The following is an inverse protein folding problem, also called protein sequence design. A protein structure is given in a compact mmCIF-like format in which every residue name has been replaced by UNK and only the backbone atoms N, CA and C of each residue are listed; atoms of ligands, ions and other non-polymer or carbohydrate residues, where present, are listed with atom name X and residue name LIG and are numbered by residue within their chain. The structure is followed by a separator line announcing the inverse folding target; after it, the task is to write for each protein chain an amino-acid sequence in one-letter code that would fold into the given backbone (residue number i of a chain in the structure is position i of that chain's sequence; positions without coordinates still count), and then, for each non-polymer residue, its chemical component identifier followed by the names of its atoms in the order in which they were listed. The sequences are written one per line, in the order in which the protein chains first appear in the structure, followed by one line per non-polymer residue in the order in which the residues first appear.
data_IF_620218371438
#
_entry.id   IF_620218371438
#
_cell.length_a   1.000
_cell.length_b   1.000
_cell.length_c   1.000
_cell.angle_alpha   90.00
_cell.angle_beta   90.00
_cell.angle_gamma   90.00
#
_symmetry.space_group_name_H-M   'P 1'
#
loop_
_entity.id
_entity.type
_entity.pdbx_description
1 polymer ?
#
# COMPACT_ATOMS: atom_id res chain seq x y z
N UNK A 1 4.13 -2.65 -25.65
CA UNK A 1 4.46 -3.73 -24.07
C UNK A 1 3.28 -3.55 -22.97
N UNK A 2 3.01 -2.53 -22.61
CA UNK A 2 2.00 -1.96 -21.30
C UNK A 2 1.17 -2.89 -21.54
N UNK A 3 0.66 -2.36 -23.09
CA UNK A 3 -0.82 -3.33 -23.04
C UNK A 3 -1.07 -4.56 -22.95
N UNK A 4 -0.17 -5.44 -22.77
CA UNK A 4 0.33 -7.31 -22.60
C UNK A 4 -0.19 -7.00 -21.33
N UNK A 5 0.89 -6.64 -20.42
CA UNK A 5 0.98 -6.63 -19.00
C UNK A 5 -0.69 -6.39 -18.32
N UNK A 6 -1.26 -5.40 -18.53
CA UNK A 6 -2.53 -4.96 -18.12
C UNK A 6 -3.69 -5.81 -18.90
N UNK A 7 -3.37 -7.05 -20.24
CA UNK A 7 -4.47 -7.84 -20.32
C UNK A 7 -4.21 -9.18 -19.83
N UNK A 8 -2.89 -9.66 -19.17
CA UNK A 8 -2.41 -10.78 -18.76
C UNK A 8 -2.82 -10.53 -17.03
N UNK A 9 -2.36 -9.82 -16.48
CA UNK A 9 -3.05 -9.05 -15.09
C UNK A 9 -4.61 -9.76 -15.05
N UNK A 10 -5.77 -9.09 -16.07
CA UNK A 10 -7.12 -9.28 -15.49
C UNK A 10 -7.66 -10.77 -16.44
N UNK A 11 -6.67 -11.49 -17.13
CA UNK A 11 -6.55 -12.90 -17.33
C UNK A 11 -6.64 -13.53 -16.08
N UNK A 12 -5.41 -13.39 -14.99
CA UNK A 12 -4.88 -14.05 -14.29
C UNK A 12 -5.93 -14.02 -13.17
N UNK A 13 -6.34 -12.72 -13.19
CA UNK A 13 -7.56 -12.40 -11.70
C UNK A 13 -8.64 -13.12 -12.02
N UNK A 14 -9.16 -13.33 -13.23
CA UNK A 14 -10.60 -14.05 -13.88
C UNK A 14 -10.27 -15.46 -13.30
N UNK A 15 -9.11 -15.78 -13.84
CA UNK A 15 -8.85 -17.50 -13.69
C UNK A 15 -8.54 -18.01 -12.16
N UNK A 16 -8.04 -17.13 -11.25
CA UNK A 16 -8.20 -17.28 -9.44
C UNK A 16 -9.64 -17.47 -9.40
N UNK A 17 -10.55 -16.27 -9.95
CA UNK A 17 -12.21 -16.33 -9.24
C UNK A 17 -12.60 -17.56 -9.71
N UNK A 18 -12.67 -17.82 -10.90
CA UNK A 18 -12.86 -18.99 -11.27
C UNK A 18 -12.64 -20.40 -10.69
N UNK A 19 -11.61 -20.61 -9.90
CA UNK A 19 -10.64 -21.89 -9.68
C UNK A 19 -11.43 -21.70 -8.51
N UNK A 20 -11.34 -20.32 -7.27
CA UNK A 20 -11.48 -20.33 -6.19
C UNK A 20 -12.76 -20.43 -5.40
N UNK A 21 -14.06 -20.43 -6.07
CA UNK A 21 -15.41 -20.49 -5.73
C UNK A 21 -15.87 -19.57 -5.02
N UNK A 22 -15.46 -18.57 -4.60
CA UNK A 22 -15.54 -17.88 -3.67
C UNK A 22 -16.06 -16.45 -4.12
N UNK A 23 -17.30 -16.09 -4.69
CA UNK A 23 -17.65 -14.24 -4.40
C UNK A 23 -17.04 -13.73 -3.07
N UNK A 24 -16.05 -13.48 -2.80
CA UNK A 24 -15.53 -12.26 -1.88
C UNK A 24 -14.83 -11.67 -2.58
N UNK A 25 -14.58 -10.26 -1.85
CA UNK A 25 -14.09 -8.93 -2.65
C UNK A 25 -12.58 -9.63 -1.49
N UNK A 26 -11.69 -9.83 -2.91
CA UNK A 26 -9.97 -9.98 -1.99
C UNK A 26 -9.39 -8.92 -1.26
N UNK A 27 -9.20 -9.24 0.06
CA UNK A 27 -8.71 -8.09 1.08
C UNK A 27 -7.48 -7.58 0.35
N UNK A 28 -7.20 -6.48 0.25
CA UNK A 28 -5.89 -5.82 0.08
C UNK A 28 -4.35 -6.60 0.39
N UNK A 29 -4.32 -7.87 0.78
CA UNK A 29 -3.34 -7.90 1.36
C UNK A 29 -3.00 -9.33 0.30
N UNK A 30 -4.46 -9.37 -0.67
CA UNK A 30 -3.85 -10.71 -1.89
C UNK A 30 -2.88 -10.74 -2.81
N UNK A 31 -2.28 -9.34 -3.20
CA UNK A 31 -0.99 -9.17 -3.75
C UNK A 31 0.04 -10.51 -3.82
N UNK A 32 -0.24 -11.53 -2.57
CA UNK A 32 0.78 -12.71 -2.83
C UNK A 32 0.11 -13.84 -3.08
N UNK A 33 -1.03 -14.15 -3.33
CA UNK A 33 -1.30 -15.25 -4.06
C UNK A 33 -1.03 -15.36 -5.92
N UNK A 34 -1.01 -14.36 -6.00
CA UNK A 34 -1.13 -13.87 -7.61
C UNK A 34 0.71 -13.89 -7.85
N UNK A 35 1.63 -12.91 -6.94
CA UNK A 35 3.18 -13.20 -7.42
C UNK A 35 3.31 -14.18 -7.55
N UNK A 36 2.76 -15.76 -6.67
CA UNK A 36 2.98 -17.25 -7.31
C UNK A 36 3.07 -17.89 -8.36
N UNK A 37 2.23 -17.07 -9.71
CA UNK A 37 2.00 -17.58 -10.76
C UNK A 37 2.35 -16.50 -11.73
N UNK A 38 2.84 -15.43 -11.63
CA UNK A 38 3.59 -14.09 -12.21
C UNK A 38 4.79 -13.79 -11.59
N UNK A 39 6.27 -14.57 -11.64
CA UNK A 39 7.22 -14.12 -11.21
C UNK A 39 7.79 -12.25 -11.70
N UNK A 40 7.59 -12.02 -12.71
CA UNK A 40 7.86 -10.36 -13.44
C UNK A 40 7.06 -9.62 -13.01
N UNK A 41 5.82 -10.06 -12.39
CA UNK A 41 4.87 -8.59 -11.23
C UNK A 41 5.63 -8.83 -10.08
N UNK A 42 6.27 -9.26 -9.48
CA UNK A 42 6.49 -9.46 -7.92
C UNK A 42 7.46 -8.50 -7.82
N UNK A 43 7.17 -7.27 -7.58
CA UNK A 43 7.98 -5.99 -6.86
C UNK A 43 9.14 -6.95 -5.92
N UNK A 44 10.50 -6.11 -5.50
CA UNK A 44 11.65 -6.66 -5.44
C UNK A 44 11.51 -6.24 -4.09
N UNK A 45 10.17 -5.92 -3.38
CA UNK A 45 10.38 -5.79 -1.93
C UNK A 45 8.63 -5.20 -1.89
N UNK A 46 8.76 -5.92 -0.59
CA UNK A 46 6.56 -5.14 0.02
C UNK A 46 6.42 -3.75 0.07
N UNK A 47 5.46 -3.08 0.63
CA UNK A 47 5.19 -2.16 1.19
C UNK A 47 4.11 -1.95 1.72
N UNK A 48 3.71 -1.02 2.63
CA UNK A 48 2.63 -0.36 3.53
C UNK A 48 2.31 0.47 3.18
N UNK A 49 1.15 1.52 3.45
CA UNK A 49 0.86 2.67 4.07
C UNK A 49 -0.22 2.58 4.91
N UNK A 50 -0.03 4.09 5.77
CA UNK A 50 -1.21 4.65 6.27
C UNK A 50 -1.27 5.94 5.51
N UNK A 51 -2.51 6.78 6.13
CA UNK A 51 -2.78 8.67 5.65
C UNK A 51 -1.82 9.17 5.89
N UNK A 52 -0.38 8.94 6.36
CA UNK A 52 0.80 10.26 6.91
C UNK A 52 1.61 9.55 6.16
N UNK A 53 2.22 8.30 5.93
CA UNK A 53 3.43 7.70 6.15
C UNK A 53 3.24 6.15 4.93
N UNK A 54 4.50 6.00 4.36
CA UNK A 54 4.77 4.82 3.61
C UNK A 54 5.99 4.14 3.95
N UNK A 55 5.62 2.84 4.34
CA UNK A 55 6.83 1.64 4.47
C UNK A 55 7.10 0.44 4.00
N UNK A 56 8.46 0.51 3.72
CA UNK A 56 9.08 -0.24 2.42
C UNK A 56 9.92 -1.29 3.19
N UNK A 57 9.72 -2.43 2.81
CA UNK A 57 10.51 -3.78 3.32
C UNK A 57 11.22 -4.50 2.23
N UNK A 58 12.82 -4.14 1.78
CA UNK A 58 13.92 -4.54 0.94
C UNK A 58 14.05 -5.84 1.55
N UNK A 59 14.01 -7.18 1.01
CA UNK A 59 15.11 -8.13 1.14
C UNK A 59 16.43 -7.97 0.82
N UNK A 60 17.27 -8.16 1.18
CA UNK A 60 18.75 -8.11 0.91
C UNK A 60 19.59 -9.29 1.35
N UNK A 61 20.85 -9.85 1.17
CA UNK A 61 21.60 -10.67 1.48
C UNK A 61 21.65 -11.33 2.92
N UNK A 62 21.62 -12.21 3.46
CA UNK A 62 22.23 -11.77 4.95
C UNK A 62 23.45 -11.59 5.37
N UNK A 63 23.39 -10.81 6.58
CA UNK A 63 24.90 -10.34 6.73
C UNK A 63 25.08 -9.01 6.10
N UNK A 64 24.19 -8.35 5.55
CA UNK A 64 24.57 -7.21 4.78
C UNK A 64 24.32 -6.00 6.04
N UNK A 65 25.02 -4.92 6.29
CA UNK A 65 25.34 -4.39 6.74
C UNK A 65 25.05 -2.62 6.50
N UNK A 66 24.75 -1.70 7.54
CA UNK A 66 24.55 -0.72 6.58
C UNK A 66 25.52 0.27 5.56
N UNK A 67 27.29 -0.36 5.95
CA UNK A 67 28.02 0.57 5.00
C UNK A 67 27.68 -0.67 3.53
N UNK A 68 27.45 -1.55 3.33
CA UNK A 68 27.42 -2.42 2.27
C UNK A 68 26.53 -1.60 1.29
N UNK A 69 25.25 -0.45 1.93
CA UNK A 69 24.18 0.15 1.08
C UNK A 69 24.24 1.26 0.71
N UNK A 70 24.12 1.47 -0.23
CA UNK A 70 23.79 2.94 -1.15
C UNK A 70 21.59 3.54 -1.15
N UNK A 71 21.84 3.56 -0.37
CA UNK A 71 20.38 4.50 -0.06
C UNK A 71 20.01 5.86 -0.83
N UNK A 72 19.21 6.11 -1.31
CA UNK A 72 19.13 7.70 -1.61
C UNK A 72 17.90 7.67 -1.46
N UNK A 73 17.41 8.83 -0.41
CA UNK A 73 16.23 9.26 -0.42
C UNK A 73 15.93 10.60 -0.46
N UNK A 74 14.90 10.96 -1.65
CA UNK A 74 15.15 12.76 -2.32
C UNK A 74 13.59 12.85 -2.31
N UNK A 75 13.05 13.86 -2.25
CA UNK A 75 11.74 14.42 -2.34
C UNK A 75 10.39 13.85 -3.15
N UNK A 76 11.52 13.38 -4.02
CA UNK A 76 10.37 13.21 -4.92
C UNK A 76 11.36 11.17 -6.00
N UNK A 77 12.06 10.99 -5.15
CA UNK A 77 12.79 9.53 -5.86
C UNK A 77 13.53 8.75 -4.80
N UNK A 78 13.67 7.41 -4.91
CA UNK A 78 14.03 6.31 -4.13
C UNK A 78 14.65 5.53 -4.71
N UNK A 79 15.85 5.48 -3.95
CA UNK A 79 17.16 4.42 -4.55
C UNK A 79 17.84 3.39 -3.48
N UNK A 80 17.72 2.07 -3.90
CA UNK A 80 17.61 1.09 -2.89
C UNK A 80 18.92 -0.05 -3.07
N UNK A 81 20.35 -0.13 -3.20
CA UNK A 81 21.26 -1.21 -3.55
C UNK A 81 22.36 -1.33 -3.01
N UNK A 82 23.10 -2.43 -3.26
CA UNK A 82 24.34 -2.91 -2.47
C UNK A 82 25.41 -2.08 -3.73
N UNK A 83 26.33 -1.80 -2.68
CA UNK A 83 27.81 -0.96 -3.02
C UNK A 83 28.47 -2.35 -4.41
N UNK A 84 28.29 -2.18 -5.40
CA UNK A 84 28.62 -2.72 -6.56
C UNK A 84 28.32 -3.73 -7.32
N UNK A 85 26.60 -3.30 -6.81
CA UNK A 85 25.64 -4.38 -7.58
C UNK A 85 24.38 -3.29 -8.16
N UNK A 86 23.91 -3.77 -8.84
CA UNK A 86 22.21 -3.29 -9.80
C UNK A 86 21.57 -2.77 -8.21
N UNK A 87 21.05 -1.75 -8.25
CA UNK A 87 19.77 -1.42 -7.63
C UNK A 87 18.80 -2.28 -8.04
N UNK A 88 18.28 -2.44 -6.29
CA UNK A 88 17.02 -3.14 -5.91
C UNK A 88 15.79 -2.52 -6.36
N UNK A 89 15.78 -1.18 -5.88
CA UNK A 89 14.61 -0.17 -6.20
C UNK A 89 15.52 1.43 -7.11
N UNK A 90 15.17 1.47 -7.90
CA UNK A 90 15.29 2.90 -8.31
C UNK A 90 14.04 3.56 -9.14
N UNK A 91 13.52 4.95 -9.05
CA UNK A 91 13.03 5.79 -9.72
C UNK A 91 12.06 6.62 -8.69
N UNK A 92 11.24 7.31 -9.40
CA UNK A 92 10.30 7.88 -9.22
C UNK A 92 9.86 8.23 -8.14
N UNK A 93 9.35 8.67 -6.84
CA UNK A 93 8.37 8.46 -5.79
C UNK A 93 7.00 8.69 -7.04
N UNK A 94 5.68 7.93 -6.88
CA UNK A 94 4.73 8.54 -6.97
C UNK A 94 3.94 10.25 -6.75
N UNK A 95 4.63 10.30 -5.45
CA UNK A 95 4.16 11.49 -5.04
C UNK A 95 5.61 11.75 -4.27
N UNK A 96 5.19 13.39 -3.47
CA UNK A 96 6.30 13.87 -2.88
C UNK A 96 6.19 13.37 -1.37
N UNK A 97 7.48 13.78 -0.67
CA UNK A 97 7.23 12.92 0.32
C UNK A 97 9.00 14.28 1.20
N UNK A 98 8.83 14.09 2.39
CA UNK A 98 9.28 15.00 3.52
C UNK A 98 10.46 14.44 3.85
N UNK A 99 11.52 14.69 2.98
CA UNK A 99 12.76 14.27 3.53
C UNK A 99 13.42 13.91 4.87
N UNK A 100 13.11 15.26 6.00
CA UNK A 100 13.70 15.48 6.98
C UNK A 100 13.37 14.69 8.20
N UNK A 101 12.12 13.81 7.58
CA UNK A 101 10.91 12.90 8.09
C UNK A 101 10.95 11.53 8.07
N UNK A 102 12.02 11.57 6.88
CA UNK A 102 11.91 10.19 6.65
C UNK A 102 13.34 9.81 6.31
N UNK A 103 13.30 7.88 6.97
CA UNK A 103 14.14 7.37 7.51
C UNK A 103 14.42 5.96 6.79
N UNK A 104 15.66 5.13 7.17
CA UNK A 104 15.96 3.80 6.38
C UNK A 104 16.90 3.05 7.74
N UNK A 105 16.64 1.57 7.84
CA UNK A 105 17.10 1.12 8.83
C UNK A 105 17.63 -0.45 8.21
N UNK A 106 18.17 -1.41 8.91
CA UNK A 106 18.59 -2.73 8.48
C UNK A 106 18.38 -3.21 9.63
N UNK A 107 17.12 -4.29 9.57
CA UNK A 107 16.65 -5.09 10.56
C UNK A 107 17.14 -6.81 10.07
N UNK A 108 17.50 -7.43 11.46
CA UNK A 108 18.30 -8.65 11.38
C UNK A 108 19.36 -8.80 10.35
N UNK A 109 20.04 -7.99 9.90
CA UNK A 109 20.88 -7.93 8.62
C UNK A 109 20.72 -8.51 7.46
N UNK A 110 19.41 -8.52 6.96
CA UNK A 110 18.85 -9.22 6.29
C UNK A 110 17.41 -8.53 5.24
N UNK A 111 17.11 -7.35 6.25
CA UNK A 111 16.13 -6.90 5.56
C UNK A 111 16.36 -5.40 5.71
N UNK A 112 16.45 -4.67 4.39
CA UNK A 112 16.30 -2.48 4.70
C UNK A 112 14.58 -2.43 4.80
N UNK A 113 14.45 -1.75 6.03
CA UNK A 113 13.11 -1.26 6.28
C UNK A 113 13.65 0.47 5.76
N UNK A 114 12.43 0.92 5.33
CA UNK A 114 12.44 2.29 4.43
C UNK A 114 11.01 3.36 4.74
N UNK A 115 11.08 4.38 5.65
CA UNK A 115 9.85 4.69 5.75
C UNK A 115 9.98 5.98 5.07
N UNK A 116 8.88 6.35 4.40
CA UNK A 116 8.73 7.65 3.99
C UNK A 116 7.56 8.25 4.51
N UNK A 117 8.11 9.90 5.24
CA UNK A 117 6.87 10.71 5.63
C UNK A 117 6.57 11.28 4.41
N UNK A 118 4.97 10.94 3.98
CA UNK A 118 4.66 11.66 2.84
C UNK A 118 4.09 13.45 3.33
N UNK A 119 4.52 14.42 1.96
CA UNK A 119 3.84 15.14 2.41
C UNK A 119 2.67 15.71 2.43
N UNK A 120 1.80 15.14 1.47
CA UNK A 120 0.56 15.04 1.62
C UNK A 120 -0.08 14.06 2.17
N UNK A 121 -0.81 14.36 3.39
CA UNK A 121 -1.06 13.73 4.25
C UNK A 121 -3.05 12.96 4.55
N UNK A 122 -3.17 13.56 3.25
CA UNK A 122 -4.75 13.19 2.81
C UNK A 122 -5.17 12.46 1.60
N UNK A 123 -4.15 11.60 0.95
CA UNK A 123 -3.50 10.61 -0.32
C UNK A 123 -2.87 9.43 -0.42
N UNK A 124 -3.80 8.64 -0.39
CA UNK A 124 -3.19 7.47 -0.74
C UNK A 124 -2.57 6.93 -1.68
N UNK A 125 -1.48 6.48 -1.57
CA UNK A 125 -0.73 6.14 -2.61
C UNK A 125 -0.90 4.62 -3.46
N UNK A 126 -1.19 5.10 -4.97
CA UNK A 126 -1.57 4.20 -6.09
C UNK A 126 -0.55 2.89 -5.59
N UNK A 127 1.01 3.44 -6.06
CA UNK A 127 2.03 2.69 -5.95
C UNK A 127 3.35 3.56 -5.79
N UNK A 128 4.33 2.99 -5.04
CA UNK A 128 5.41 3.52 -4.59
C UNK A 128 6.81 4.58 -5.33
N UNK A 129 6.91 3.68 -6.66
CA UNK A 129 7.42 4.37 -7.81
C UNK A 129 6.39 4.68 -9.36
N UNK A 130 6.60 5.45 -9.73
CA UNK A 130 5.71 5.65 -10.77
C UNK A 130 5.76 4.71 -12.15
N UNK A 131 6.75 3.58 -12.00
CA UNK A 131 6.67 2.43 -13.10
C UNK A 131 6.46 1.30 -12.79
N UNK A 132 5.89 1.27 -11.46
CA UNK A 132 5.08 0.30 -10.77
C UNK A 132 3.82 0.13 -11.09
N UNK A 133 3.19 -1.21 -10.76
CA UNK A 133 1.90 -1.40 -10.83
C UNK A 133 0.90 -1.01 -9.86
N UNK A 134 -0.11 -0.11 -10.19
CA UNK A 134 -0.71 0.84 -9.17
C UNK A 134 -2.04 -0.29 -9.07
N UNK A 135 -2.34 0.02 -7.52
CA UNK A 135 -3.46 -0.78 -6.52
C UNK A 135 -4.85 0.50 -6.73
N UNK A 136 -5.38 -0.06 -6.76
CA UNK A 136 -6.79 0.81 -6.88
C UNK A 136 -7.13 1.06 -5.22
N UNK A 137 -7.09 2.35 -4.96
CA UNK A 137 -7.14 2.60 -3.39
C UNK A 137 -8.36 3.05 -3.09
N UNK A 138 -9.56 2.98 -3.69
CA UNK A 138 -10.90 3.36 -3.41
C UNK A 138 -11.36 1.95 -2.21
N UNK A 139 -10.68 1.12 -2.62
CA UNK A 139 -11.17 -0.40 -1.62
C UNK A 139 -10.40 -0.56 -0.74
N UNK A 140 -9.02 0.38 0.13
CA UNK A 140 -8.79 0.40 1.03
C UNK A 140 -9.38 1.04 2.11
N UNK A 141 -10.19 0.35 3.35
CA UNK A 141 -11.00 0.71 4.07
C UNK A 141 -9.87 1.16 5.40
N UNK A 142 -10.32 2.61 5.31
CA UNK A 142 -9.55 2.93 7.01
C UNK A 142 -9.57 2.69 7.76
N UNK A 143 -8.76 2.33 8.25
CA UNK A 143 -8.48 1.45 9.33
C UNK A 143 -9.50 2.21 10.76
N UNK A 144 -10.63 1.33 11.07
CA UNK A 144 -11.62 1.36 11.93
C UNK A 144 -10.79 2.48 12.96
N UNK A 145 -11.12 3.94 13.09
CA UNK A 145 -11.23 4.55 14.09
C UNK A 145 -11.93 3.99 15.45
N UNK A 146 -11.72 3.26 15.82
CA UNK A 146 -12.61 2.55 16.97
C UNK A 146 -12.69 3.74 17.73
N UNK A 147 -14.51 3.45 18.22
CA UNK A 147 -14.71 4.75 18.63
C UNK A 147 -14.55 4.84 19.73
N UNK A 148 -13.84 4.12 20.92
CA UNK A 148 -13.23 3.88 22.26
C UNK A 148 -12.42 4.72 22.35
N UNK A 149 -11.86 5.14 20.98
CA UNK A 149 -10.64 6.45 21.43
C UNK A 149 -11.22 7.62 21.14
N UNK A 150 -11.86 7.88 21.43
CA UNK A 150 -13.15 9.40 20.79
C UNK A 150 -13.46 9.58 22.58
N UNK A 151 -13.35 10.85 22.96
CA UNK A 151 -14.16 11.21 24.48
C UNK A 151 -15.48 11.33 24.59
N UNK A 152 -16.19 10.80 25.33
CA UNK A 152 -17.27 10.63 25.65
C UNK A 152 -18.48 11.64 24.51
N UNK A 153 -18.13 12.77 24.89
CA UNK A 153 -18.78 14.14 24.14
C UNK A 153 -18.45 13.99 22.51
N UNK A 154 -17.86 13.33 21.88
CA UNK A 154 -17.35 13.54 20.76
C UNK A 154 -18.02 12.07 19.90
N UNK A 155 -18.14 11.13 21.08
CA UNK A 155 -18.51 10.07 20.64
C UNK A 155 -19.98 9.91 20.39
N UNK A 156 -20.96 10.76 21.35
CA UNK A 156 -22.01 10.52 21.00
C UNK A 156 -22.86 11.43 20.13
N UNK A 157 -22.03 12.59 19.62
CA UNK A 157 -22.13 12.91 18.52
C UNK A 157 -22.09 12.13 16.94
N UNK A 158 -21.11 11.63 16.97
CA UNK A 158 -20.84 10.60 15.65
C UNK A 158 -21.51 8.97 15.81
N UNK A 159 -22.10 8.57 17.02
CA UNK A 159 -22.96 7.93 17.28
C UNK A 159 -24.27 8.45 16.62
N UNK A 160 -24.86 9.58 16.47
CA UNK A 160 -25.59 10.05 16.42
C UNK A 160 -25.97 10.55 14.95
N UNK A 161 -24.61 10.66 14.24
CA UNK A 161 -24.83 11.00 12.52
C UNK A 161 -24.66 9.46 12.47
N UNK A 162 -24.11 8.44 12.68
CA UNK A 162 -24.05 7.25 12.04
C UNK A 162 -25.77 6.70 12.21
N UNK A 163 -26.56 7.16 13.55
CA UNK A 163 -27.79 6.28 13.36
C UNK A 163 -28.84 7.02 12.51
N UNK A 164 -28.16 8.44 12.58
CA UNK A 164 -29.08 9.52 11.16
C UNK A 164 -29.24 9.29 10.14
N UNK A 165 -27.85 8.71 9.27
CA UNK A 165 -27.65 8.07 8.24
C UNK A 165 -27.80 6.80 8.16
N UNK A 166 -28.17 6.10 9.00
CA UNK A 166 -28.58 4.84 8.79
C UNK A 166 -30.11 4.93 8.80
N UNK A 167 -30.82 5.30 9.35
CA UNK A 167 -32.33 5.55 9.33
C UNK A 167 -32.69 6.90 8.31
N UNK A 168 -31.81 7.62 7.43
CA UNK A 168 -32.47 8.31 6.05
C UNK A 168 -31.87 6.79 5.11
N UNK A 169 -31.17 6.31 5.25
CA UNK A 169 -30.86 5.34 4.19
C UNK A 169 -32.23 3.94 4.29
N UNK A 170 -32.89 3.77 5.56
CA UNK A 170 -33.80 2.75 5.62
C UNK A 170 -35.10 3.51 5.16
N UNK A 171 -35.16 4.67 5.39
CA UNK A 171 -36.97 5.51 5.29
C UNK A 171 -36.71 5.64 3.46
N UNK A 172 -35.56 5.88 2.80
CA UNK A 172 -35.80 5.99 1.61
C UNK A 172 -35.41 4.33 0.53
N UNK A 173 -35.70 3.54 1.43
CA UNK A 173 -35.71 2.08 0.55
C UNK A 173 -37.01 1.77 1.05
N UNK A 174 -37.74 2.38 1.70
CA UNK A 174 -38.71 1.67 1.97
C UNK A 174 -40.03 2.73 1.58
N UNK A 175 -39.91 4.03 0.49
CA UNK A 175 -40.58 4.86 0.45
C UNK A 175 -40.45 4.45 -1.23
N UNK A 176 -39.72 3.72 -1.91
CA UNK A 176 -39.72 2.83 -3.31
C UNK A 176 -40.20 1.29 -3.25
N UNK A 177 -41.17 1.22 -2.22
CA UNK A 177 -41.70 -0.46 -2.40
C UNK A 177 -43.33 0.27 -2.52
#
# INVERSE_FOLDING_TARGET
MTVYLEKNVKYVTRQIERESGKSRPVRVGCYLEIAQYIPSLALPYRWTQELGEVDISVPVPQGTRARDLLIVIQKKKLSVGLKGQDKIVDGELCMDIKVEESTWTVEDNQTVLIHLEKLNKERWWENVLTHHPKIDTRKIEPGNSKLSDLDGETRGMVEKMMFDNQQKVQTQRDVLR
#
